data_IF_693073736746
#
_entry.id   IF_693073736746
#
_cell.length_a   1.000
_cell.length_b   1.000
_cell.length_c   1.000
_cell.angle_alpha   90.00
_cell.angle_beta   90.00
_cell.angle_gamma   90.00
#
_symmetry.space_group_name_H-M   'P 1'
#
loop_
_entity.id
_entity.type
_entity.pdbx_description
1 polymer ?
#
# COMPACT_ATOMS: atom_id res chain seq x y z
N UNK A 1 3.13 22.85 -13.89
CA UNK A 1 3.74 21.46 -12.52
C UNK A 1 5.32 21.29 -12.27
N UNK A 2 5.80 21.65 -13.74
CA UNK A 2 6.91 21.42 -13.87
C UNK A 2 7.83 23.01 -13.60
N UNK A 3 7.25 23.71 -13.44
CA UNK A 3 8.06 24.97 -13.13
C UNK A 3 8.00 25.24 -11.28
N UNK A 4 7.29 24.37 -10.61
CA UNK A 4 7.52 24.56 -9.03
C UNK A 4 8.57 23.23 -9.01
N UNK A 5 9.31 22.74 -9.60
CA UNK A 5 10.36 21.60 -9.62
C UNK A 5 9.93 20.77 -8.70
N UNK A 6 9.01 19.73 -8.24
CA UNK A 6 8.56 19.08 -7.72
C UNK A 6 9.77 17.77 -7.37
N UNK A 7 10.03 17.54 -6.63
CA UNK A 7 11.22 16.28 -6.46
C UNK A 7 10.32 14.85 -7.16
N UNK A 8 9.24 14.45 -6.49
CA UNK A 8 8.80 13.95 -7.18
C UNK A 8 7.62 13.63 -8.00
N UNK A 9 6.90 13.22 -9.17
CA UNK A 9 5.68 13.05 -9.74
C UNK A 9 5.16 12.25 -9.30
N UNK A 10 4.19 11.71 -8.62
CA UNK A 10 3.06 10.14 -8.45
C UNK A 10 1.73 10.06 -9.36
N UNK A 11 2.46 9.25 -10.42
CA UNK A 11 1.10 8.86 -11.32
C UNK A 11 0.71 6.96 -11.19
N UNK A 12 -0.46 7.53 -11.00
CA UNK A 12 -1.18 5.67 -10.89
C UNK A 12 -1.38 5.19 -12.31
N UNK A 13 -0.58 4.17 -12.17
CA UNK A 13 -0.88 2.95 -13.87
C UNK A 13 -1.13 1.34 -12.81
N UNK A 14 -2.73 1.05 -12.95
CA UNK A 14 -3.10 -0.33 -12.36
C UNK A 14 -2.35 -1.25 -13.39
N UNK A 15 -2.36 -1.43 -14.80
CA UNK A 15 -1.85 -2.17 -15.67
C UNK A 15 -1.28 -1.48 -16.95
N UNK A 16 -0.39 -2.52 -17.97
CA UNK A 16 -0.18 -1.68 -18.98
C UNK A 16 -1.26 -2.36 -19.94
N UNK A 17 -2.33 -2.95 -19.54
CA UNK A 17 -3.64 -2.93 -20.33
C UNK A 17 -4.81 -2.20 -19.97
N UNK A 18 -5.12 -1.29 -21.13
CA UNK A 18 -5.90 -0.19 -21.20
C UNK A 18 -7.23 -0.42 -20.31
N UNK A 19 -7.97 -1.25 -20.72
CA UNK A 19 -8.83 -2.02 -20.47
C UNK A 19 -9.38 -2.38 -19.04
N UNK A 20 -7.89 -3.30 -18.61
CA UNK A 20 -8.00 -3.47 -16.91
C UNK A 20 -7.63 -1.80 -16.37
N UNK A 21 -6.83 -1.16 -16.22
CA UNK A 21 -6.32 -0.02 -15.39
C UNK A 21 -8.20 0.89 -15.64
N UNK A 22 -8.52 1.35 -16.94
CA UNK A 22 -10.05 1.86 -17.11
C UNK A 22 -11.03 1.21 -16.49
N UNK A 23 -10.96 -0.16 -16.23
CA UNK A 23 -12.28 -0.93 -15.56
C UNK A 23 -11.85 -0.25 -13.73
N UNK A 24 -10.70 -0.35 -13.26
CA UNK A 24 -9.72 -0.07 -11.89
C UNK A 24 -10.69 1.17 -11.53
N UNK A 25 -10.36 2.24 -12.42
CA UNK A 25 -10.38 3.83 -12.27
C UNK A 25 -11.79 3.97 -12.30
N UNK A 26 -12.61 3.41 -12.97
CA UNK A 26 -14.14 3.22 -13.82
C UNK A 26 -14.37 4.96 -14.87
N UNK A 27 -13.12 4.47 -15.49
CA UNK A 27 -12.98 6.17 -16.09
C UNK A 27 -12.78 5.49 -17.54
N UNK A 28 -13.46 5.17 -18.80
CA UNK A 28 -12.89 5.05 -20.36
C UNK A 28 -11.92 6.13 -20.41
N UNK A 29 -10.76 5.62 -21.25
CA UNK A 29 -9.41 6.49 -21.50
C UNK A 29 -8.59 7.38 -20.45
N UNK A 30 -8.90 6.91 -19.56
CA UNK A 30 -8.24 6.97 -17.87
C UNK A 30 -6.23 6.70 -18.36
N UNK A 31 -6.13 5.31 -18.99
CA UNK A 31 -5.07 4.61 -18.91
C UNK A 31 -4.22 5.72 -20.16
N UNK A 32 -5.08 5.93 -21.19
CA UNK A 32 -4.43 7.21 -22.44
C UNK A 32 -3.60 8.01 -21.71
N UNK A 33 -4.81 8.76 -20.87
CA UNK A 33 -5.07 10.12 -19.94
C UNK A 33 -3.32 10.33 -19.57
N UNK A 34 -3.17 8.96 -18.26
CA UNK A 34 -2.54 8.70 -17.87
C UNK A 34 -0.83 8.84 -18.08
N UNK A 35 -0.71 8.20 -18.84
CA UNK A 35 0.54 7.67 -20.05
C UNK A 35 0.49 9.22 -20.92
N UNK A 36 -0.71 9.72 -21.20
CA UNK A 36 0.57 11.42 -21.74
C UNK A 36 0.79 12.36 -21.23
N UNK A 37 0.09 12.02 -19.71
CA UNK A 37 0.72 12.71 -18.57
C UNK A 37 2.28 12.30 -18.44
N UNK A 38 2.15 11.07 -18.14
CA UNK A 38 3.73 10.89 -18.17
C UNK A 38 4.54 10.84 -18.84
N UNK A 39 4.52 10.88 -20.29
CA UNK A 39 5.15 11.36 -21.61
C UNK A 39 5.33 13.13 -21.05
N UNK A 40 4.71 13.57 -21.03
CA UNK A 40 4.75 14.73 -20.44
C UNK A 40 5.94 15.55 -19.68
N UNK A 41 5.62 14.73 -18.53
CA UNK A 41 6.08 14.89 -16.89
C UNK A 41 7.72 14.71 -17.80
N UNK A 42 7.97 13.52 -18.44
CA UNK A 42 9.46 12.28 -18.94
C UNK A 42 10.05 13.86 -20.04
N UNK A 43 9.66 14.50 -20.85
CA UNK A 43 9.69 14.99 -21.82
C UNK A 43 10.57 16.51 -21.26
N UNK A 44 9.99 16.83 -20.24
CA UNK A 44 10.42 17.75 -18.78
C UNK A 44 11.25 17.95 -18.12
N UNK A 45 11.88 16.38 -17.94
CA UNK A 45 12.88 15.76 -16.99
C UNK A 45 11.93 16.09 -15.63
N UNK A 46 11.03 15.73 -15.47
CA UNK A 46 10.21 15.91 -13.87
C UNK A 46 10.30 14.54 -13.53
N UNK A 47 11.06 13.78 -12.44
CA UNK A 47 11.14 12.91 -11.41
C UNK A 47 9.73 11.94 -11.42
N UNK A 48 9.87 11.47 -11.75
CA UNK A 48 8.15 10.35 -12.61
C UNK A 48 8.25 9.32 -11.47
N UNK A 49 7.27 8.65 -10.35
CA UNK A 49 6.88 7.79 -9.93
C UNK A 49 5.75 6.85 -10.01
N UNK A 50 5.93 5.70 -10.93
CA UNK A 50 4.60 5.29 -11.11
C UNK A 50 4.14 4.20 -10.24
N UNK A 51 2.73 5.02 -9.41
CA UNK A 51 2.36 3.73 -8.00
C UNK A 51 1.15 2.94 -8.71
N UNK A 52 1.61 1.76 -8.70
CA UNK A 52 0.11 0.31 -8.74
C UNK A 52 -0.22 -0.08 -7.81
N UNK A 53 -1.07 -0.21 -7.13
CA UNK A 53 -1.80 -1.30 -6.30
C UNK A 53 -2.15 -2.53 -7.21
N UNK A 54 -1.53 -3.67 -6.56
CA UNK A 54 -1.24 -4.76 -6.95
C UNK A 54 -2.97 -5.65 -6.31
N UNK A 55 -3.77 -5.40 -7.20
CA UNK A 55 -5.26 -6.17 -6.91
C UNK A 55 -5.72 -7.51 -8.10
N UNK A 56 -6.78 -8.03 -7.30
CA UNK A 56 -7.31 -9.31 -8.03
C UNK A 56 -7.82 -9.16 -9.47
N UNK A 57 -8.30 -7.93 -10.10
CA UNK A 57 -8.28 -7.51 -11.31
C UNK A 57 -7.17 -7.13 -11.88
N UNK A 58 -5.83 -6.74 -11.47
CA UNK A 58 -4.69 -7.01 -12.47
C UNK A 58 -3.51 -7.54 -12.09
N UNK A 59 -3.88 -8.73 -10.91
CA UNK A 59 -2.67 -9.18 -10.83
C UNK A 59 -2.19 -10.08 -11.81
N UNK A 60 -2.77 -10.37 -13.63
CA UNK A 60 -2.18 -11.08 -14.34
C UNK A 60 -1.24 -10.18 -15.31
N UNK A 61 -1.36 -8.53 -14.87
CA UNK A 61 -0.88 -7.38 -16.03
C UNK A 61 -0.47 -6.22 -15.53
N UNK A 62 -0.16 -6.37 -13.72
CA UNK A 62 0.39 -5.51 -12.71
C UNK A 62 1.92 -5.02 -13.79
N UNK A 63 2.55 -6.20 -13.51
CA UNK A 63 4.10 -6.40 -13.90
C UNK A 63 4.52 -5.55 -14.84
N UNK A 64 3.78 -5.58 -16.08
CA UNK A 64 3.61 -4.82 -17.36
C UNK A 64 4.26 -2.55 -16.46
N UNK A 65 3.63 -2.95 -15.43
CA UNK A 65 3.66 -1.32 -15.13
C UNK A 65 5.86 -0.75 -15.12
N UNK A 66 6.24 -1.86 -14.62
CA UNK A 66 7.75 -2.03 -14.85
C UNK A 66 8.14 -1.44 -16.20
N UNK A 67 7.47 -2.38 -17.12
CA UNK A 67 8.06 -1.58 -18.50
C UNK A 67 7.60 -0.37 -18.78
N UNK A 68 6.88 0.28 -18.44
CA UNK A 68 5.98 1.00 -19.22
C UNK A 68 7.25 2.34 -18.01
N UNK A 69 7.47 2.03 -16.90
CA UNK A 69 7.98 2.81 -15.92
C UNK A 69 9.68 3.09 -16.43
N UNK A 70 10.07 1.82 -17.18
CA UNK A 70 11.40 1.58 -18.03
C UNK A 70 11.40 2.85 -19.00
N UNK A 71 10.56 2.86 -19.68
CA UNK A 71 10.20 3.54 -21.34
C UNK A 71 10.25 4.93 -20.83
N UNK A 72 9.92 5.68 -20.12
CA UNK A 72 9.73 6.60 -19.41
C UNK A 72 10.85 7.29 -18.37
N UNK A 73 11.61 6.65 -18.32
CA UNK A 73 12.94 6.95 -17.29
C UNK A 73 12.11 6.63 -15.94
N UNK A 74 10.85 6.62 -15.52
CA UNK A 74 10.32 6.30 -14.56
C UNK A 74 10.93 5.42 -13.25
N UNK A 75 10.31 5.57 -12.09
CA UNK A 75 10.86 4.38 -11.26
C UNK A 75 9.29 3.52 -11.05
N UNK A 76 9.14 2.40 -10.90
CA UNK A 76 7.79 1.90 -10.25
C UNK A 76 7.84 1.75 -8.72
N UNK A 77 6.48 1.76 -8.36
CA UNK A 77 6.81 1.49 -6.72
C UNK A 77 4.69 0.45 -6.88
N UNK A 78 4.86 -0.60 -6.26
CA UNK A 78 3.97 -1.56 -5.91
C UNK A 78 3.48 -1.62 -4.00
N UNK A 79 1.99 -1.78 -4.47
CA UNK A 79 1.56 -1.88 -2.66
C UNK A 79 0.60 -2.79 -3.37
N UNK A 80 0.63 -4.07 -1.67
CA UNK A 80 0.17 -4.94 -1.91
C UNK A 80 -1.93 -4.62 -0.78
N UNK A 81 -1.45 -4.13 -0.15
CA UNK A 81 -2.32 -3.36 1.14
C UNK A 81 -3.97 -2.98 -0.06
N UNK A 82 -4.38 -3.31 0.22
CA UNK A 82 -5.79 -2.93 0.06
C UNK A 82 -6.74 -2.92 1.33
N UNK A 83 -6.65 -1.22 1.25
CA UNK A 83 -6.91 -1.38 3.10
C UNK A 83 -8.53 -0.58 2.94
N UNK A 84 -9.57 -0.66 4.09
CA UNK A 84 -11.01 -1.10 3.71
C UNK A 84 -10.81 0.63 3.79
N UNK A 85 -12.01 1.17 3.64
CA UNK A 85 -12.48 2.43 3.97
C UNK A 85 -12.63 3.27 4.95
N UNK A 86 -12.24 4.22 5.07
CA UNK A 86 -12.64 5.31 6.39
C UNK A 86 -13.72 5.17 6.96
N UNK A 87 -15.40 5.47 6.01
CA UNK A 87 -16.21 5.15 6.52
C UNK A 87 -16.72 3.57 7.27
N UNK A 88 -16.11 3.03 6.91
CA UNK A 88 -15.59 1.75 7.57
C UNK A 88 -16.53 1.12 6.58
N UNK A 89 -16.57 0.82 5.25
CA UNK A 89 -16.92 0.30 4.44
C UNK A 89 -15.87 -0.62 4.00
N UNK A 90 -15.88 -2.27 4.50
CA UNK A 90 -15.56 -3.69 4.17
C UNK A 90 -15.48 -3.89 2.62
N UNK A 91 -16.63 -3.88 1.70
CA UNK A 91 -17.55 -4.65 0.95
C UNK A 91 -16.56 -4.71 -0.27
N UNK A 92 -16.05 -4.02 -0.80
CA UNK A 92 -14.76 -3.65 -1.90
C UNK A 92 -13.61 -4.16 -1.74
N UNK A 93 -12.87 -3.73 -0.65
CA UNK A 93 -11.63 -4.21 -0.33
C UNK A 93 -12.14 -5.52 -0.03
N UNK A 94 -12.80 -6.33 0.13
CA UNK A 94 -12.26 -8.17 0.50
C UNK A 94 -12.47 -8.30 -0.98
N UNK A 95 -13.02 -7.87 -1.90
CA UNK A 95 -12.80 -8.61 -3.61
C UNK A 95 -11.92 -8.33 -3.96
N UNK A 96 -11.09 -6.84 -4.13
CA UNK A 96 -9.88 -6.44 -4.55
C UNK A 96 -8.77 -7.24 -4.12
N UNK A 97 -8.75 -7.59 -2.64
CA UNK A 97 -7.51 -8.26 -2.28
C UNK A 97 -7.01 -9.37 -2.54
N UNK A 98 -5.67 -9.40 -3.11
CA UNK A 98 -5.44 -11.12 -3.79
C UNK A 98 -5.57 -12.10 -2.66
N UNK A 99 -6.20 -13.24 -3.59
CA UNK A 99 -6.09 -14.79 -2.83
C UNK A 99 -5.11 -14.85 -2.32
N UNK A 100 -4.67 -15.73 -1.13
CA UNK A 100 -3.64 -16.69 -0.45
C UNK A 100 -2.63 -16.92 -1.95
N UNK A 101 -3.16 -17.79 -2.72
CA UNK A 101 -2.53 -18.46 -3.40
C UNK A 101 -1.70 -17.33 -4.89
N UNK A 102 -2.13 -16.34 -5.35
CA UNK A 102 -2.37 -14.80 -5.75
C UNK A 102 -1.33 -14.47 -5.07
N UNK A 103 -1.23 -13.83 -3.60
CA UNK A 103 -0.18 -13.48 -2.78
C UNK A 103 1.36 -13.92 -3.23
N UNK A 104 0.80 -15.24 -2.89
CA UNK A 104 2.37 -15.92 -2.56
C UNK A 104 2.89 -15.86 -4.23
N UNK A 105 2.20 -16.30 -5.34
CA UNK A 105 3.00 -15.61 -6.44
C UNK A 105 3.89 -14.08 -6.82
N UNK A 106 2.67 -13.09 -6.29
CA UNK A 106 2.88 -11.87 -6.32
C UNK A 106 4.30 -11.77 -5.29
N UNK A 107 4.43 -11.80 -4.05
CA UNK A 107 5.59 -12.13 -3.15
C UNK A 107 7.02 -12.52 -3.75
N UNK A 108 6.60 -13.35 -4.69
CA UNK A 108 7.91 -14.12 -5.66
C UNK A 108 8.24 -12.83 -6.55
N UNK A 109 7.59 -11.58 -6.65
CA UNK A 109 7.82 -10.36 -7.89
C UNK A 109 9.36 -9.70 -7.10
N UNK A 110 10.34 -9.39 -7.43
CA UNK A 110 11.29 -8.95 -6.54
C UNK A 110 11.35 -7.37 -6.70
N UNK A 111 10.31 -6.80 -7.96
CA UNK A 111 9.97 -5.73 -7.86
C UNK A 111 8.88 -5.11 -6.71
N UNK A 112 8.22 -6.15 -6.16
CA UNK A 112 7.35 -5.43 -5.33
C UNK A 112 7.94 -5.36 -3.91
N UNK A 113 7.24 -4.35 -2.88
CA UNK A 113 8.24 -3.93 -2.10
C UNK A 113 7.95 -5.00 -0.61
N UNK A 114 7.30 -6.38 -0.93
CA UNK A 114 7.38 -7.54 0.13
C UNK A 114 7.81 -8.67 -0.44
N UNK A 115 8.55 -8.22 -1.04
CA UNK A 115 9.42 -10.07 -1.79
C UNK A 115 9.98 -10.95 -0.67
N UNK A 116 9.48 -11.72 -1.20
CA UNK A 116 10.57 -12.61 -0.33
C UNK A 116 11.36 -13.61 -1.08
N UNK A 117 12.61 -14.01 -0.63
CA UNK A 117 13.22 -14.79 -1.38
C UNK A 117 13.39 -15.95 -1.18
N UNK A 118 14.76 -17.00 -2.00
CA UNK A 118 15.06 -17.83 -1.40
C UNK A 118 15.40 -18.25 -0.10
N UNK A 119 16.55 -17.21 -0.08
CA UNK A 119 17.26 -16.98 1.00
C UNK A 119 16.38 -16.16 2.14
N UNK A 120 16.90 -16.62 3.28
CA UNK A 120 16.10 -16.27 4.26
C UNK A 120 15.67 -14.50 4.37
N UNK A 121 13.94 -13.97 4.48
CA UNK A 121 13.60 -13.20 4.24
C UNK A 121 14.51 -11.69 4.73
N UNK A 122 14.65 -11.17 3.92
CA UNK A 122 15.29 -9.89 4.29
C UNK A 122 14.20 -8.63 5.29
N UNK A 123 12.77 -8.93 5.09
CA UNK A 123 11.83 -8.40 5.37
C UNK A 123 10.98 -9.05 6.47
N UNK A 124 11.64 -9.83 7.40
CA UNK A 124 11.21 -10.37 8.84
C UNK A 124 12.31 -11.26 9.34
N UNK A 125 12.24 -11.84 10.38
CA UNK A 125 13.17 -12.50 10.95
C UNK A 125 13.80 -11.85 11.76
N UNK A 126 13.96 -10.20 11.64
CA UNK A 126 14.35 -9.84 12.35
C UNK A 126 13.20 -9.44 13.68
N UNK A 127 13.99 -9.65 14.67
CA UNK A 127 12.36 -8.98 15.64
C UNK A 127 12.83 -7.73 16.23
N UNK A 128 11.32 -6.89 15.95
CA UNK A 128 11.14 -5.74 16.36
C UNK A 128 11.69 -5.26 17.65
N UNK A 129 12.23 -3.89 17.48
CA UNK A 129 12.41 -3.32 18.87
C UNK A 129 11.12 -2.56 19.36
N UNK A 130 10.87 -3.18 20.49
CA UNK A 130 9.32 -3.31 21.39
C UNK A 130 9.25 -1.57 21.71
N UNK A 131 10.80 -1.08 22.37
CA UNK A 131 11.08 0.40 22.99
C UNK A 131 10.63 1.41 21.49
N UNK A 132 10.59 1.30 20.38
CA UNK A 132 10.58 2.12 19.54
C UNK A 132 8.93 2.33 18.80
N UNK A 133 8.48 3.53 18.43
CA UNK A 133 7.53 3.57 17.76
C UNK A 133 7.56 2.86 16.16
N UNK A 134 6.77 2.41 15.74
CA UNK A 134 6.70 1.10 14.69
C UNK A 134 6.19 2.13 13.29
N UNK A 135 6.45 3.66 13.52
CA UNK A 135 6.19 4.19 12.33
C UNK A 135 6.75 5.77 12.60
N UNK A 136 7.33 6.50 11.46
CA UNK A 136 8.04 7.52 11.55
C UNK A 136 6.87 8.86 10.98
N UNK A 137 5.56 8.32 11.05
CA UNK A 137 4.66 9.18 10.13
C UNK A 137 4.51 10.16 11.43
N UNK A 138 4.41 11.39 11.32
CA UNK A 138 4.15 12.80 11.90
C UNK A 138 5.45 13.26 12.88
N UNK A 139 6.70 12.11 12.52
CA UNK A 139 7.66 13.00 12.90
C UNK A 139 8.61 13.20 11.86
N UNK A 140 8.75 12.43 10.83
CA UNK A 140 9.68 12.78 9.62
C UNK A 140 8.88 13.25 8.01
N UNK A 141 7.20 12.78 8.42
CA UNK A 141 6.14 13.17 7.47
C UNK A 141 5.32 13.43 8.19
N UNK A 142 4.26 14.49 7.43
CA UNK A 142 3.18 14.78 7.65
C UNK A 142 1.95 14.91 6.39
N UNK A 143 1.09 14.82 6.49
CA UNK A 143 -0.42 15.28 5.20
C UNK A 143 -1.02 16.52 5.82
N UNK A 144 -1.27 17.07 4.88
CA UNK A 144 -2.34 18.28 4.93
C UNK A 144 -3.64 17.98 4.28
N UNK A 145 -4.81 17.87 4.67
CA UNK A 145 -5.66 17.33 3.82
C UNK A 145 -6.61 18.77 3.21
N UNK A 146 -7.04 18.76 2.28
CA UNK A 146 -8.06 19.93 1.20
C UNK A 146 -8.77 20.56 2.69
N UNK A 147 -9.23 20.65 3.63
CA UNK A 147 -9.70 21.09 4.90
C UNK A 147 -8.45 21.66 5.47
N UNK A 148 -7.56 21.69 5.15
CA UNK A 148 -6.24 22.05 6.31
C UNK A 148 -6.13 21.57 7.63
N UNK A 149 -6.62 20.36 7.43
CA UNK A 149 -6.08 19.49 8.62
C UNK A 149 -4.95 18.99 8.84
N UNK A 150 -4.04 18.85 9.30
CA UNK A 150 -2.51 18.35 9.93
C UNK A 150 -3.04 16.90 10.31
N UNK A 151 -2.43 15.73 9.59
CA UNK A 151 -2.55 14.44 10.10
C UNK A 151 -0.51 14.04 9.99
N UNK A 152 -0.68 12.28 10.50
CA UNK A 152 0.53 11.87 10.40
C UNK A 152 0.71 11.60 9.15
N UNK A 153 -0.04 11.02 8.59
CA UNK A 153 -0.30 10.76 7.02
C UNK A 153 -1.70 10.15 6.11
N UNK A 154 -1.69 9.95 4.93
CA UNK A 154 -3.00 9.56 4.22
C UNK A 154 -3.77 8.96 4.96
N UNK A 155 -2.85 7.54 5.18
CA UNK A 155 -3.57 6.50 6.41
C UNK A 155 -4.01 6.78 7.56
N UNK A 156 -3.82 7.46 8.07
CA UNK A 156 -3.71 7.80 9.41
C UNK A 156 -4.05 9.02 10.11
N UNK A 157 -5.51 9.22 10.25
CA UNK A 157 -6.54 10.37 9.93
C UNK A 157 -6.75 10.64 11.67
N UNK A 158 -5.49 10.92 12.56
CA UNK A 158 -6.11 11.65 13.86
C UNK A 158 -5.21 12.70 13.37
N UNK A 159 -5.69 13.90 14.14
CA UNK A 159 -5.74 15.62 13.48
C UNK A 159 -5.09 16.19 14.80
N UNK A 160 -3.70 16.84 14.36
CA UNK A 160 -2.46 17.41 14.99
C UNK A 160 -3.08 19.03 15.31
N UNK A 161 -4.16 19.09 14.12
CA UNK A 161 -4.13 20.64 14.22
C UNK A 161 -4.84 21.06 12.81
N UNK A 162 -5.37 22.35 12.83
CA UNK A 162 -5.60 22.69 11.50
C UNK A 162 -4.78 23.91 10.90
N UNK A 163 -4.26 23.83 9.70
CA UNK A 163 -3.53 25.27 9.11
C UNK A 163 -4.08 26.42 9.06
N UNK A 164 -5.72 26.79 8.93
CA UNK A 164 -6.64 27.81 8.61
C UNK A 164 -6.52 28.21 9.60
N UNK A 165 -5.98 28.68 10.64
CA UNK A 165 -6.20 29.57 12.10
C UNK A 165 -4.48 29.36 12.94
N UNK A 166 -3.99 28.54 12.35
CA UNK A 166 -2.56 28.20 13.03
C UNK A 166 -1.02 28.06 12.21
N UNK A 167 -0.27 28.49 12.66
CA UNK A 167 1.10 28.19 12.40
C UNK A 167 1.27 26.81 12.28
N UNK A 168 1.67 26.23 11.54
CA UNK A 168 2.39 24.46 11.30
C UNK A 168 3.00 24.13 12.40
N UNK A 169 4.17 25.33 12.55
CA UNK A 169 5.33 25.15 13.36
C UNK A 169 4.59 25.19 15.40
N UNK A 170 3.11 26.28 14.82
CA UNK A 170 2.49 25.95 16.26
C UNK A 170 1.86 24.63 16.96
N UNK A 171 1.30 23.75 15.66
CA UNK A 171 0.40 22.59 15.70
C UNK A 171 1.34 21.47 16.05
N UNK A 172 3.14 22.26 15.30
CA UNK A 172 3.64 21.08 15.69
C UNK A 172 3.92 20.36 17.33
N UNK A 173 4.82 21.84 17.85
CA UNK A 173 4.85 21.61 19.24
C UNK A 173 4.01 21.91 19.84
N UNK A 174 2.64 21.80 19.80
CA UNK A 174 1.56 21.95 20.96
C UNK A 174 0.73 20.99 21.17
N UNK A 175 0.79 20.21 19.51
CA UNK A 175 -0.74 19.14 19.27
C UNK A 175 -0.05 18.43 20.16
N UNK A 176 -0.91 17.58 21.45
CA UNK A 176 -1.33 16.90 22.35
C UNK A 176 -1.30 15.44 21.68
N UNK A 177 -1.86 15.07 21.04
CA UNK A 177 -2.77 14.17 19.85
C UNK A 177 -1.08 13.64 19.50
N UNK A 178 -0.14 14.71 18.71
CA UNK A 178 0.90 14.48 18.26
C UNK A 178 1.86 13.80 19.68
N UNK A 179 2.11 14.57 20.23
CA UNK A 179 3.27 14.11 21.74
C UNK A 179 2.59 12.87 21.94
N UNK A 180 0.91 12.90 21.57
CA UNK A 180 0.76 10.80 22.52
C UNK A 180 1.15 9.88 21.50
N UNK A 181 1.06 10.37 19.91
CA UNK A 181 1.37 9.49 19.19
C UNK A 181 2.80 9.08 19.45
N UNK A 182 3.92 10.33 19.20
CA UNK A 182 5.17 10.26 19.08
C UNK A 182 5.48 9.41 20.58
N UNK A 183 4.74 9.78 21.48
CA UNK A 183 5.55 8.97 22.49
C UNK A 183 5.05 7.39 22.66
N UNK A 184 4.17 6.91 21.47
CA UNK A 184 3.77 5.53 21.64
C UNK A 184 4.88 4.41 21.31
N UNK A 185 5.07 3.17 21.62
CA UNK A 185 6.29 1.91 21.39
C UNK A 185 5.45 1.18 21.12
N UNK A 186 5.93 -0.05 20.57
CA UNK A 186 5.78 -1.45 19.91
C UNK A 186 5.10 -1.92 21.49
N UNK A 187 5.62 -2.05 22.02
CA UNK A 187 4.94 -2.77 23.83
C UNK A 187 3.19 -1.95 24.02
N UNK A 188 3.33 -0.81 23.73
CA UNK A 188 1.82 -0.04 23.75
C UNK A 188 0.75 -1.34 23.26
N UNK A 189 1.22 -1.93 22.05
CA UNK A 189 0.09 -2.57 21.32
C UNK A 189 0.11 -3.60 21.54
N UNK A 190 -1.06 -4.24 21.71
CA UNK A 190 -1.76 -5.20 22.09
C UNK A 190 -1.35 -6.94 21.83
N UNK A 191 -1.48 -6.85 20.37
CA UNK A 191 -0.75 -8.35 19.93
C UNK A 191 0.44 -8.14 18.82
N UNK A 192 0.63 -6.78 18.69
CA UNK A 192 1.60 -6.72 17.38
C UNK A 192 3.23 -7.15 17.97
N UNK A 193 4.26 -7.29 17.41
CA UNK A 193 5.19 -8.15 17.81
C UNK A 193 5.41 -9.17 18.54
N UNK A 194 4.73 -9.85 19.60
CA UNK A 194 4.50 -11.19 19.68
C UNK A 194 4.15 -12.27 19.48
N UNK A 195 3.91 -12.55 18.08
CA UNK A 195 3.71 -14.25 17.07
C UNK A 195 4.54 -13.80 16.27
N UNK A 196 5.22 -15.15 15.87
CA UNK A 196 5.97 -15.28 15.05
C UNK A 196 6.31 -14.47 13.62
N UNK A 197 4.80 -13.98 13.14
CA UNK A 197 4.32 -13.93 11.83
C UNK A 197 4.84 -12.48 12.09
N UNK A 198 4.77 -11.95 13.25
CA UNK A 198 4.71 -10.56 13.38
C UNK A 198 6.37 -9.88 12.97
N UNK A 199 7.54 -10.82 12.90
CA UNK A 199 8.44 -10.62 12.19
C UNK A 199 8.39 -9.88 10.79
N UNK A 200 7.58 -10.89 10.02
CA UNK A 200 7.13 -10.36 8.68
C UNK A 200 6.30 -9.36 8.56
N UNK A 201 5.80 -8.20 9.52
CA UNK A 201 4.95 -7.69 9.24
C UNK A 201 5.68 -6.21 9.35
N UNK A 202 4.77 -5.30 7.62
CA UNK A 202 4.91 -4.01 7.76
C UNK A 202 3.93 -3.63 8.29
N UNK A 203 3.99 -3.45 9.78
CA UNK A 203 2.60 -2.43 10.68
C UNK A 203 2.71 -1.03 10.31
N UNK A 204 1.33 -0.61 9.89
CA UNK A 204 0.54 -0.31 9.74
C UNK A 204 -0.30 0.98 10.56
N UNK A 205 0.28 1.67 11.61
CA UNK A 205 -1.05 1.86 12.47
C UNK A 205 -1.50 2.75 11.98
N UNK A 206 -1.98 3.54 10.73
CA UNK A 206 -3.38 3.97 10.55
C UNK A 206 -4.11 2.93 9.63
N UNK A 207 -3.66 1.53 8.82
CA UNK A 207 -4.31 0.35 8.94
C UNK A 207 -5.32 0.00 10.23
N UNK A 208 -4.58 -0.03 10.99
CA UNK A 208 -4.79 -0.37 12.38
C UNK A 208 -6.19 0.67 13.08
N UNK A 209 -5.98 2.07 12.84
CA UNK A 209 -6.81 3.21 13.39
C UNK A 209 -8.38 2.73 12.33
N UNK A 210 -7.84 2.91 10.58
CA UNK A 210 -9.11 2.46 9.73
C UNK A 210 -10.00 1.52 10.57
N UNK A 211 -9.72 0.69 10.83
CA UNK A 211 -10.00 -0.83 10.89
C UNK A 211 -10.89 -0.92 12.44
N UNK A 212 -10.30 -0.33 13.00
CA UNK A 212 -10.35 -0.39 14.66
C UNK A 212 -10.44 1.33 15.20
N UNK A 213 -10.49 2.10 14.83
CA UNK A 213 -10.70 3.89 15.46
C UNK A 213 -9.63 3.98 16.10
N UNK A 214 -8.51 2.84 16.61
CA UNK A 214 -7.22 2.94 17.52
C UNK A 214 -6.03 2.02 16.95
N UNK A 215 -4.70 3.28 16.92
CA UNK A 215 -3.71 2.69 16.22
C UNK A 215 -2.73 1.16 17.25
N UNK A 216 -3.26 1.33 17.93
CA UNK A 216 -2.68 0.42 19.14
C UNK A 216 -3.28 -1.83 18.87
N UNK A 217 -4.71 -1.71 18.41
CA UNK A 217 -5.34 -2.76 17.67
C UNK A 217 -5.19 -3.36 16.75
N UNK A 218 -3.85 -4.03 16.45
CA UNK A 218 -3.81 -5.40 15.21
C UNK A 218 -4.51 -5.41 13.77
N UNK A 219 -4.47 -4.48 12.75
CA UNK A 219 -5.26 -4.02 11.42
C UNK A 219 -5.13 -6.20 11.22
N UNK A 220 -6.24 -6.58 10.73
CA UNK A 220 -6.50 -7.56 10.07
C UNK A 220 -5.88 -7.68 8.96
N UNK A 221 -5.72 -6.50 7.90
CA UNK A 221 -5.07 -6.38 7.04
C UNK A 221 -3.46 -6.85 7.02
N UNK A 222 -2.84 -6.03 7.68
CA UNK A 222 -1.47 -5.67 7.87
C UNK A 222 -1.53 -7.58 9.00
N UNK A 223 -1.71 -8.43 9.37
CA UNK A 223 -1.71 -9.52 9.50
C UNK A 223 -2.14 -10.47 8.69
N UNK A 224 -2.78 -10.62 7.85
CA UNK A 224 -2.91 -11.61 5.92
C UNK A 224 -1.51 -11.30 5.78
N UNK A 225 -1.46 -9.95 5.65
CA UNK A 225 -0.06 -9.73 4.98
C UNK A 225 1.45 -10.40 5.34
N UNK A 226 1.33 -10.15 6.82
CA UNK A 226 2.66 -10.85 7.29
C UNK A 226 2.35 -12.67 7.66
N UNK A 227 1.35 -13.01 7.79
CA UNK A 227 0.79 -14.51 7.77
C UNK A 227 1.30 -15.09 6.62
N UNK A 228 1.02 -14.14 5.20
CA UNK A 228 1.42 -14.74 3.92
C UNK A 228 3.11 -15.21 3.73
N UNK A 229 3.55 -13.82 4.16
CA UNK A 229 4.57 -13.85 3.86
C UNK A 229 5.49 -14.99 5.02
N UNK A 230 5.27 -15.28 6.28
CA UNK A 230 5.73 -16.02 6.99
C UNK A 230 5.77 -17.65 6.69
N UNK A 231 4.42 -17.81 5.68
CA UNK A 231 3.88 -19.10 5.52
C UNK A 231 4.64 -19.60 4.12
N UNK A 232 5.10 -18.70 2.93
CA UNK A 232 5.63 -18.93 1.93
C UNK A 232 7.19 -18.69 2.15
N UNK A 233 7.43 -17.82 3.26
CA UNK A 233 9.13 -18.28 3.67
C UNK A 233 9.34 -19.84 4.23
N UNK A 234 8.66 -20.05 4.94
CA UNK A 234 8.31 -21.53 5.82
C UNK A 234 8.34 -22.72 4.13
N UNK A 235 7.15 -22.50 3.42
CA UNK A 235 7.63 -22.92 1.87
C UNK A 235 8.70 -23.09 1.21
N UNK A 236 9.70 -21.80 1.04
CA UNK A 236 10.87 -21.92 0.51
C UNK A 236 12.00 -22.99 0.91
N UNK A 237 11.65 -22.41 2.45
CA UNK A 237 12.93 -23.38 3.25
C UNK A 237 12.50 -24.99 3.14
N UNK A 238 11.29 -25.48 2.75
CA UNK A 238 11.23 -26.91 2.28
C UNK A 238 11.06 -26.90 0.76
N UNK A 239 11.80 -25.97 0.38
CA UNK A 239 11.54 -26.14 -1.13
C UNK A 239 10.76 -26.38 -1.57
N UNK A 240 9.56 -25.87 -1.11
CA UNK A 240 8.10 -25.52 -2.56
C UNK A 240 8.27 -24.25 -2.42
N UNK A 241 8.33 -23.70 -3.51
CA UNK A 241 8.26 -22.35 -4.15
C UNK A 241 6.97 -22.72 -5.25
N UNK A 242 6.23 -21.61 -4.68
CA UNK A 242 4.98 -21.28 -5.56
C UNK A 242 5.07 -20.84 -7.33
N UNK A 243 6.55 -20.85 -7.53
CA UNK A 243 6.17 -20.40 -8.98
C UNK A 243 6.99 -21.58 -9.82
N UNK A 244 7.23 -23.22 -9.09
CA UNK A 244 7.38 -24.34 -9.78
C UNK A 244 8.20 -24.22 -10.91
N UNK A 245 9.24 -23.49 -10.53
CA UNK A 245 10.07 -23.61 -11.92
C UNK A 245 9.79 -22.67 -13.46
N UNK A 246 9.04 -22.24 -13.04
CA UNK A 246 8.58 -21.35 -13.88
C UNK A 246 8.78 -19.47 -13.95
N UNK A 247 8.80 -19.07 -14.49
CA UNK A 247 8.60 -17.75 -14.50
C UNK A 247 7.45 -16.71 -14.03
N UNK A 248 7.95 -15.49 -13.40
CA UNK A 248 6.53 -14.81 -12.34
C UNK A 248 5.18 -14.71 -13.87
N UNK A 249 6.00 -14.74 -14.68
CA UNK A 249 4.95 -14.10 -16.10
C UNK A 249 4.04 -15.27 -16.56
N UNK A 250 4.70 -16.77 -16.63
CA UNK A 250 4.04 -17.38 -16.92
C UNK A 250 3.23 -18.21 -15.75
N UNK A 251 3.63 -17.72 -14.64
CA UNK A 251 2.76 -18.20 -13.62
C UNK A 251 1.46 -17.37 -13.36
N UNK A 252 1.96 -16.20 -13.53
CA UNK A 252 0.39 -14.85 -13.39
C UNK A 252 -0.44 -15.72 -14.91
N UNK A 253 0.10 -15.60 -16.25
CA UNK A 253 -0.77 -15.75 -17.10
C UNK A 253 -1.89 -17.01 -16.84
N UNK A 254 -1.41 -18.32 -15.93
CA UNK A 254 -2.05 -19.49 -15.67
C UNK A 254 -3.11 -19.54 -14.25
N UNK A 255 -3.26 -18.12 -13.69
CA UNK A 255 -4.26 -17.38 -12.66
C UNK A 255 -5.80 -17.67 -13.65
N UNK A 256 -6.56 -17.76 -12.92
CA UNK A 256 -8.19 -17.98 -13.37
C UNK A 256 -8.24 -16.44 -13.26
N UNK A 257 -9.31 -16.04 -14.58
CA UNK A 257 -9.34 -14.29 -15.00
C UNK A 257 -10.27 -14.41 -13.83
N UNK A 258 -10.44 -12.54 -13.29
CA UNK A 258 -11.17 -12.22 -12.10
C UNK A 258 -12.57 -11.95 -12.90
N UNK A 259 -13.48 -12.25 -11.52
CA UNK A 259 -14.87 -12.83 -12.05
C UNK A 259 -15.37 -11.00 -11.06
N UNK A 260 -15.78 -10.56 -12.07
CA UNK A 260 -16.42 -9.56 -11.45
C UNK A 260 -17.67 -9.92 -10.77
N UNK A 261 -17.33 -9.59 -8.90
CA UNK A 261 -18.62 -10.10 -8.73
C UNK A 261 -19.56 -8.72 -8.59
N UNK A 262 -20.54 -8.86 -8.62
CA UNK A 262 -21.28 -7.81 -8.41
C UNK A 262 -21.83 -7.73 -7.11
N UNK A 263 -21.10 -5.96 -7.25
CA UNK A 263 -21.34 -6.09 -5.47
C UNK A 263 -22.35 -4.76 -5.26
N UNK A 264 -23.24 -5.23 -4.79
CA UNK A 264 -25.25 -4.87 -4.59
C UNK A 264 -24.37 -3.39 -3.45
N UNK A 265 -24.18 -2.44 -3.70
CA UNK A 265 -24.26 -1.32 -2.78
C UNK A 265 -25.65 -1.08 -2.30
N UNK A 266 -25.99 -1.66 -1.18
CA UNK A 266 -26.90 -1.26 -0.01
C UNK A 266 -26.84 0.14 0.35
N UNK A 267 -27.65 0.65 -0.65
CA UNK A 267 -27.79 2.53 -0.74
C UNK A 267 -28.11 2.38 0.91
N UNK A 268 -26.99 3.21 1.63
CA UNK A 268 -27.24 3.27 3.09
C UNK A 268 -27.63 4.74 2.56
N UNK A 269 -28.60 5.35 2.87
CA UNK A 269 -29.13 6.95 2.79
C UNK A 269 -28.11 7.79 3.91
N UNK A 270 -27.09 8.09 3.24
CA UNK A 270 -26.61 9.62 4.76
C UNK A 270 -27.63 10.14 4.86
N UNK A 271 -28.07 9.67 6.33
CA UNK A 271 -28.64 10.87 7.24
C UNK A 271 -28.22 11.78 7.85
#
# INVERSE_FOLDING_TARGET
>A
LADYYPRLVGVSIYSGIPEVHDFITRIKGSWQRSIEVIRQLSSLATPINIKCCVMAPNVKSYYMVVDIAKEYGAISQFELNITDSIDGDTCVSKYLRLTPEQLEIVLRDDNTPMYVGKEAPNYGGQKKNMEQNPCGAGENSLCITPEGNVIPCCSFHVHFGNIKGNRISNILQNSEERKYWLGLSLKDYEECGKLDYCAYCNLCPGNNFVEHGTPLKASEVNCYMAKARFRLSQKLQHGDDPLQGKNLREKLAGLPEYVQIAIQRENRKIQ
#
